data_IF_217936597853
#
_entry.id   IF_217936597853
#
_cell.length_a   1.000
_cell.length_b   1.000
_cell.length_c   1.000
_cell.angle_alpha   90.00
_cell.angle_beta   90.00
_cell.angle_gamma   90.00
#
_symmetry.space_group_name_H-M   'P 1'
#
loop_
_entity.id
_entity.type
_entity.pdbx_description
1 polymer ?
#
# COMPACT_ATOMS: atom_id res chain seq x y z
N UNK A 1 7.39 17.16 12.61
CA UNK A 1 7.98 17.36 11.18
C UNK A 1 8.30 16.37 10.19
N UNK A 2 8.65 16.77 8.92
CA UNK A 2 8.90 16.11 7.87
C UNK A 2 10.65 15.61 8.42
N UNK A 3 11.18 16.52 8.82
CA UNK A 3 12.31 16.02 9.41
C UNK A 3 12.55 15.25 10.65
N UNK A 4 11.77 15.38 11.37
CA UNK A 4 11.27 14.23 13.04
C UNK A 4 11.14 12.83 12.28
N UNK A 5 10.40 12.91 10.71
CA UNK A 5 9.73 11.92 10.49
C UNK A 5 11.26 10.93 9.44
N UNK A 6 12.07 11.66 9.15
CA UNK A 6 12.84 11.73 8.12
C UNK A 6 14.28 11.03 9.04
N UNK A 7 14.15 10.95 10.55
CA UNK A 7 15.22 10.13 11.39
C UNK A 7 14.61 8.98 12.20
N UNK A 8 13.94 8.34 11.71
CA UNK A 8 13.53 6.98 11.61
C UNK A 8 14.01 6.20 10.66
N UNK A 9 14.60 6.50 9.55
CA UNK A 9 14.96 5.75 8.24
C UNK A 9 16.09 6.09 7.91
N UNK A 10 17.04 5.06 7.75
CA UNK A 10 19.02 4.73 7.59
C UNK A 10 18.82 5.66 5.82
N UNK A 11 18.56 6.69 5.71
CA UNK A 11 18.79 7.41 4.53
C UNK A 11 19.18 8.88 4.65
N UNK A 12 19.64 9.63 3.29
CA UNK A 12 20.13 11.12 3.86
C UNK A 12 18.72 11.61 3.35
N UNK A 13 18.40 13.19 3.97
CA UNK A 13 17.42 13.98 3.88
C UNK A 13 17.08 14.22 2.85
N UNK A 14 18.04 14.65 2.12
CA UNK A 14 17.18 14.17 -0.30
C UNK A 14 16.72 13.51 -0.44
N UNK A 15 16.92 12.40 -0.19
CA UNK A 15 16.44 11.07 -0.60
C UNK A 15 15.56 10.38 0.11
N UNK A 16 14.86 11.19 1.52
CA UNK A 16 13.67 11.10 1.97
C UNK A 16 12.64 11.84 1.37
N UNK A 17 13.53 13.58 1.00
CA UNK A 17 12.49 14.19 -0.24
C UNK A 17 11.98 14.05 -0.91
N UNK A 18 12.72 12.94 -1.38
CA UNK A 18 12.32 12.31 -2.90
C UNK A 18 11.14 11.49 -2.57
N UNK A 19 10.95 10.95 -1.57
CA UNK A 19 10.24 9.83 -1.56
C UNK A 19 8.66 10.51 -1.15
N UNK A 20 8.68 11.72 -0.25
CA UNK A 20 7.25 12.61 0.13
C UNK A 20 7.11 13.00 -1.62
N UNK A 21 7.92 13.45 -2.31
CA UNK A 21 8.07 13.74 -2.98
C UNK A 21 7.10 13.02 -4.20
N UNK A 22 6.71 11.73 -4.09
CA UNK A 22 6.65 10.79 -4.96
C UNK A 22 5.10 10.23 -4.19
N UNK A 23 5.09 10.64 -2.69
CA UNK A 23 4.05 10.26 -2.29
C UNK A 23 3.03 11.43 -2.46
N UNK A 24 3.33 12.68 -2.57
CA UNK A 24 2.80 13.53 -2.77
C UNK A 24 2.37 14.22 -4.20
N UNK A 25 2.90 13.87 -5.31
CA UNK A 25 2.44 13.78 -6.29
C UNK A 25 1.54 12.86 -6.77
N UNK A 26 1.50 11.42 -6.14
CA UNK A 26 0.32 10.42 -6.78
C UNK A 26 -0.80 10.92 -5.58
N UNK A 27 -0.42 11.89 -4.54
CA UNK A 27 -1.92 12.27 -3.74
C UNK A 27 -1.89 11.31 -2.86
N UNK A 28 -1.05 10.44 -2.35
CA UNK A 28 -1.26 9.44 -1.20
C UNK A 28 -0.94 10.44 -0.21
N UNK A 29 -0.05 11.40 0.05
CA UNK A 29 -0.33 12.53 1.60
C UNK A 29 -0.77 13.91 0.63
N UNK A 30 -0.14 14.70 1.58
CA UNK A 30 -0.25 16.17 1.19
C UNK A 30 0.51 16.77 2.13
N UNK A 31 1.37 17.59 2.04
CA UNK A 31 2.15 18.61 2.83
C UNK A 31 1.99 19.94 2.88
N UNK A 32 2.19 20.66 4.59
CA UNK A 32 2.20 22.04 4.76
C UNK A 32 3.34 22.40 4.97
N UNK A 33 3.77 23.75 4.65
CA UNK A 33 4.61 24.22 5.23
C UNK A 33 4.60 25.51 5.78
N UNK A 34 4.87 25.55 7.06
CA UNK A 34 4.40 26.81 7.61
C UNK A 34 5.95 27.24 8.47
N UNK A 35 6.59 28.09 8.27
CA UNK A 35 7.91 28.74 8.23
C UNK A 35 8.75 27.66 7.99
N UNK A 36 9.68 27.22 8.75
CA UNK A 36 10.65 26.08 8.80
C UNK A 36 10.33 24.81 8.68
N UNK A 37 9.27 24.92 9.27
CA UNK A 37 8.53 23.17 9.47
C UNK A 37 7.73 22.91 7.89
N UNK A 38 7.60 21.64 7.74
CA UNK A 38 7.22 20.78 7.01
C UNK A 38 6.52 19.86 7.66
N UNK A 39 5.21 20.07 7.73
CA UNK A 39 4.08 19.04 8.21
C UNK A 39 3.79 17.83 6.76
N UNK A 40 3.73 16.30 6.96
CA UNK A 40 3.32 15.45 5.88
C UNK A 40 1.79 14.92 6.51
N UNK A 41 0.51 14.73 5.95
CA UNK A 41 -0.43 14.50 6.30
C UNK A 41 -0.81 13.38 5.32
N UNK A 42 -1.37 11.93 5.96
CA UNK A 42 -1.97 11.21 5.10
C UNK A 42 -3.45 11.72 4.18
N UNK A 43 -3.38 11.13 2.91
CA UNK A 43 -4.89 11.44 2.16
C UNK A 43 -5.80 10.08 2.61
N UNK A 44 -6.12 10.00 3.44
CA UNK A 44 -7.23 8.48 3.66
C UNK A 44 -7.94 8.12 2.59
N UNK A 45 -8.48 9.19 2.17
CA UNK A 45 -9.20 8.36 1.06
C UNK A 45 -8.76 7.76 -0.11
N UNK A 46 -7.98 8.59 -0.30
CA UNK A 46 -6.84 7.68 -1.60
C UNK A 46 -6.20 6.54 -0.98
N UNK A 47 -5.95 6.33 0.04
CA UNK A 47 -5.67 5.27 0.52
C UNK A 47 -6.57 4.25 0.54
N UNK A 48 -8.17 4.15 1.25
CA UNK A 48 -8.89 3.20 0.96
C UNK A 48 -9.21 2.80 -0.39
N UNK A 49 -9.28 3.82 -1.15
CA UNK A 49 -9.10 3.44 -2.92
C UNK A 49 -8.27 2.10 -3.16
N UNK A 50 -6.56 2.21 -2.42
CA UNK A 50 -6.10 1.36 -3.10
C UNK A 50 -6.43 -0.05 -1.95
N UNK A 51 -6.23 0.36 -0.45
CA UNK A 51 -7.14 -1.07 -0.10
C UNK A 51 -8.31 -1.87 -0.94
N UNK A 52 -9.28 -1.30 -0.99
CA UNK A 52 -10.35 -1.90 -2.00
C UNK A 52 -10.11 -2.52 -3.07
N UNK A 53 -8.95 -2.25 -3.88
CA UNK A 53 -8.82 -2.86 -5.40
C UNK A 53 -7.24 -3.74 -4.42
N UNK A 54 -6.79 -3.68 -3.72
CA UNK A 54 -6.46 -5.20 -3.01
C UNK A 54 -7.09 -5.75 -2.47
N UNK A 55 -8.12 -6.10 -2.50
CA UNK A 55 -9.28 -6.82 -1.75
C UNK A 55 -9.59 -7.44 -2.66
N UNK A 56 -9.76 -6.43 -3.87
CA UNK A 56 -10.68 -7.67 -4.86
C UNK A 56 -9.72 -8.25 -5.61
N UNK A 57 -8.45 -8.02 -5.58
CA UNK A 57 -6.97 -8.36 -5.92
C UNK A 57 -7.20 -9.72 -5.26
N UNK A 58 -7.31 -9.65 -3.88
CA UNK A 58 -6.97 -10.88 -3.22
C UNK A 58 -8.21 -11.75 -3.23
N UNK A 59 -9.55 -11.37 -3.38
CA UNK A 59 -10.48 -12.43 -3.26
C UNK A 59 -10.62 -13.03 -5.25
N UNK A 60 -10.25 -12.24 -5.83
CA UNK A 60 -9.91 -13.21 -7.56
C UNK A 60 -8.74 -14.24 -6.86
N UNK A 61 -8.24 -14.42 -6.40
CA UNK A 61 -6.43 -15.04 -6.32
C UNK A 61 -6.97 -16.26 -5.37
N UNK A 62 -7.92 -15.99 -3.90
CA UNK A 62 -8.37 -16.72 -3.31
C UNK A 62 -9.25 -17.46 -4.11
N UNK A 63 -10.17 -17.28 -4.71
CA UNK A 63 -11.69 -17.81 -5.62
C UNK A 63 -10.74 -18.69 -6.97
N UNK A 64 -9.58 -18.61 -7.28
CA UNK A 64 -9.11 -19.03 -8.07
C UNK A 64 -8.50 -20.59 -7.39
N UNK A 65 -7.68 -19.87 -6.36
CA UNK A 65 -6.79 -21.10 -5.10
C UNK A 65 -8.03 -22.20 -4.87
N UNK A 66 -9.42 -21.97 -4.24
CA UNK A 66 -10.33 -22.77 -4.17
C UNK A 66 -11.29 -23.54 -5.29
N UNK A 67 -10.86 -23.13 -6.12
CA UNK A 67 -11.36 -23.89 -7.22
C UNK A 67 -10.34 -24.97 -7.71
N UNK A 68 -8.99 -24.73 -7.62
CA UNK A 68 -8.20 -25.81 -7.95
C UNK A 68 -8.34 -26.24 -6.56
N UNK A 69 -8.51 -26.28 -5.86
CA UNK A 69 -8.20 -27.16 -4.57
C UNK A 69 -9.63 -28.10 -4.57
N UNK A 70 -10.90 -27.70 -4.87
CA UNK A 70 -11.92 -28.24 -5.46
C UNK A 70 -11.68 -29.13 -6.38
N UNK A 71 -10.85 -29.02 -7.22
CA UNK A 71 -10.94 -29.76 -8.94
C UNK A 71 -10.26 -30.91 -8.21
N UNK A 72 -9.02 -30.25 -7.28
CA UNK A 72 -7.85 -31.52 -7.11
C UNK A 72 -8.58 -32.85 -6.02
N UNK A 73 -9.66 -32.33 -4.65
CA UNK A 73 -9.86 -33.26 -4.46
C UNK A 73 -11.26 -33.96 -5.08
N UNK A 74 -11.55 -33.66 -6.05
CA UNK A 74 -12.50 -34.42 -6.53
C UNK A 74 -12.30 -35.31 -7.81
N UNK A 75 -11.05 -34.90 -8.03
CA UNK A 75 -10.99 -36.08 -8.66
C UNK A 75 -9.65 -37.16 -8.22
N UNK A 76 -9.38 -36.96 -6.85
CA UNK A 76 -8.76 -38.24 -6.17
C UNK A 76 -10.04 -38.55 -5.09
N UNK A 77 -11.54 -37.92 -5.19
CA UNK A 77 -12.54 -39.10 -4.52
C UNK A 77 -13.09 -39.92 -5.82
N UNK A 78 -13.49 -39.70 -7.19
CA UNK A 78 -13.37 -40.24 -8.24
C UNK A 78 -12.71 -41.71 -8.45
N UNK A 79 -11.38 -41.00 -7.91
CA UNK A 79 -10.27 -42.47 -8.34
C UNK A 79 -10.09 -43.51 -7.11
N UNK A 80 -10.84 -43.62 -6.33
CA UNK A 80 -10.80 -44.04 -4.88
C UNK A 80 -12.14 -45.04 -4.54
#
# INVERSE_FOLDING_TARGET
SVGELAAGFPMTLPSFMKHVRTLESNGLIRTVKTGRVRTCVLNRERLALVDDWLDEQRRIWTDRTDRLERFVTESMEEQS
#
